data_IF_925551549764
#
_entry.id   IF_925551549764
#
_cell.length_a   1.000
_cell.length_b   1.000
_cell.length_c   1.000
_cell.angle_alpha   90.00
_cell.angle_beta   90.00
_cell.angle_gamma   90.00
#
_symmetry.space_group_name_H-M   'P 1'
#
loop_
_entity.id
_entity.type
_entity.pdbx_description
1 polymer ?
#
# COMPACT_ATOMS: atom_id res chain seq x y z
N UNK A 1 -2.70 -21.58 -1.78
CA UNK A 1 -0.86 -20.75 -1.54
C UNK A 1 -1.58 -19.43 -1.31
N UNK A 2 -1.42 -18.80 0.44
CA UNK A 2 -1.83 -17.74 1.15
C UNK A 2 -0.88 -16.58 0.22
N UNK A 3 -1.09 -15.94 -0.77
CA UNK A 3 -0.08 -14.73 -1.16
C UNK A 3 -0.09 -13.75 0.16
N UNK A 4 1.09 -14.03 0.43
CA UNK A 4 1.87 -12.96 1.72
C UNK A 4 1.24 -11.54 1.04
N UNK A 5 -0.05 -10.95 1.12
CA UNK A 5 0.07 -9.45 0.84
C UNK A 5 1.05 -8.56 1.46
N UNK A 6 1.58 -7.27 0.99
CA UNK A 6 2.23 -6.53 0.72
C UNK A 6 1.97 -5.85 2.11
N UNK A 7 2.36 -5.76 3.33
CA UNK A 7 1.33 -4.91 4.42
C UNK A 7 1.72 -3.19 4.44
N UNK A 8 0.98 -2.27 4.70
CA UNK A 8 1.84 -1.03 5.57
C UNK A 8 1.16 -1.14 6.94
N UNK A 9 2.23 -0.61 7.39
CA UNK A 9 2.50 -0.62 9.18
C UNK A 9 2.58 0.58 9.75
N UNK A 10 1.78 1.09 10.60
CA UNK A 10 1.83 2.59 11.06
C UNK A 10 2.50 2.15 12.32
N UNK A 11 3.80 3.36 11.45
CA UNK A 11 5.24 3.20 13.03
C UNK A 11 4.90 4.02 14.15
N UNK A 12 3.97 4.38 14.72
CA UNK A 12 3.25 5.02 15.42
C UNK A 12 2.58 4.11 16.68
N UNK A 13 1.73 3.35 16.14
CA UNK A 13 0.64 2.65 17.20
C UNK A 13 0.42 1.00 16.88
N UNK A 14 1.88 0.79 15.49
CA UNK A 14 1.58 -0.81 15.25
C UNK A 14 0.86 -1.35 14.29
N UNK A 15 -0.30 -0.62 14.02
CA UNK A 15 -1.76 -0.70 13.09
C UNK A 15 -1.06 -1.60 12.06
N UNK A 16 -1.43 -2.78 11.78
CA UNK A 16 -1.29 -3.28 9.83
C UNK A 16 -2.81 -2.66 9.26
N UNK A 17 -2.47 -3.16 7.58
CA UNK A 17 -3.24 -3.00 7.21
C UNK A 17 -2.23 -3.44 5.58
N UNK A 18 -3.84 -4.40 4.76
CA UNK A 18 -3.02 -4.61 3.54
C UNK A 18 -2.98 -3.64 2.89
N UNK A 19 -2.20 -4.14 1.71
CA UNK A 19 -1.62 -2.96 0.69
C UNK A 19 -3.13 -3.64 -0.73
N UNK A 20 -3.59 -2.32 -1.08
CA UNK A 20 -4.68 -2.29 -1.74
C UNK A 20 -4.59 -3.41 -3.02
N UNK A 21 -5.56 -4.05 -3.69
CA UNK A 21 -5.03 -4.92 -4.89
C UNK A 21 -5.68 -4.40 -6.10
N UNK A 22 -5.09 -3.87 -7.12
CA UNK A 22 -5.36 -3.04 -8.67
C UNK A 22 -5.28 -4.59 -9.58
N UNK A 23 -6.10 -4.62 -9.98
CA UNK A 23 -6.21 -5.73 -11.32
C UNK A 23 -6.11 -7.28 -10.67
N UNK A 24 -6.85 -7.57 -9.36
CA UNK A 24 -6.47 -8.74 -8.84
C UNK A 24 -4.76 -8.68 -8.31
N UNK A 25 -4.06 -7.94 -8.18
CA UNK A 25 -2.45 -8.02 -8.09
C UNK A 25 -2.79 -6.75 -7.10
N UNK A 26 -1.44 -6.68 -6.26
CA UNK A 26 -1.26 -6.22 -4.91
C UNK A 26 -0.66 -4.58 -5.78
N UNK A 27 -0.22 -3.44 -5.16
CA UNK A 27 -0.66 -2.57 -5.74
C UNK A 27 1.35 -1.93 -5.43
N UNK A 28 2.03 -1.85 -5.76
CA UNK A 28 3.03 -0.98 -6.09
C UNK A 28 3.64 -0.48 -5.01
N UNK A 29 3.99 -0.21 -3.79
CA UNK A 29 4.55 0.99 -3.50
C UNK A 29 5.72 1.63 -3.28
N UNK A 30 5.60 2.74 -4.43
CA UNK A 30 7.00 3.49 -4.53
C UNK A 30 7.02 5.18 -4.05
N UNK A 31 7.60 5.42 -3.57
CA UNK A 31 8.04 6.87 -3.54
C UNK A 31 7.09 7.62 -2.69
N UNK A 32 5.95 7.16 -1.66
CA UNK A 32 4.94 7.29 -0.76
C UNK A 32 4.04 7.12 -1.49
N UNK A 33 3.71 6.58 -2.61
CA UNK A 33 2.41 6.30 -3.45
C UNK A 33 2.49 4.56 -3.43
N UNK A 34 1.20 4.15 -3.93
CA UNK A 34 0.87 3.04 -4.46
C UNK A 34 0.19 3.27 -5.91
N UNK A 35 0.91 2.37 -6.30
CA UNK A 35 1.05 2.13 -8.06
C UNK A 35 0.23 1.00 -8.52
N UNK A 36 -0.53 1.30 -9.18
CA UNK A 36 -1.16 -0.18 -10.31
C UNK A 36 -0.16 -0.62 -10.93
N UNK A 37 -0.03 -1.98 -10.99
CA UNK A 37 1.19 -2.85 -11.71
C UNK A 37 0.43 -2.70 -13.59
N UNK A 38 -0.82 -2.67 -13.67
CA UNK A 38 -1.32 -2.43 -14.87
C UNK A 38 -1.01 -1.70 -15.88
N UNK A 39 -1.04 -0.38 -15.68
CA UNK A 39 -1.01 0.86 -16.21
C UNK A 39 -1.13 2.25 -15.90
N UNK A 40 -0.15 3.10 -16.41
CA UNK A 40 -0.14 4.36 -15.64
C UNK A 40 -1.06 4.86 -15.29
N UNK A 41 -2.37 4.55 -16.15
CA UNK A 41 -3.51 5.30 -16.71
C UNK A 41 -4.84 4.73 -15.30
N UNK A 42 -4.16 3.58 -14.25
CA UNK A 42 -4.99 3.28 -13.49
C UNK A 42 -4.39 3.96 -12.00
N UNK A 43 -3.77 5.12 -12.15
CA UNK A 43 -3.29 6.26 -11.54
C UNK A 43 -2.74 6.07 -10.10
N UNK A 44 -1.94 7.10 -9.96
CA UNK A 44 -1.09 6.60 -8.46
C UNK A 44 -2.20 7.26 -7.43
N UNK A 45 -2.32 6.01 -6.36
CA UNK A 45 -3.19 6.20 -5.27
C UNK A 45 -1.88 6.97 -3.45
N UNK A 46 -2.45 7.82 -3.20
CA UNK A 46 -1.50 8.19 -1.87
C UNK A 46 -1.36 7.00 -0.60
N UNK A 47 -0.32 6.50 -0.12
CA UNK A 47 -0.30 5.42 0.95
C UNK A 47 -1.69 6.09 2.04
N UNK A 48 -2.02 5.68 2.68
CA UNK A 48 -3.00 5.70 3.95
C UNK A 48 -2.13 6.54 4.85
N UNK A 49 -3.24 7.01 5.17
CA UNK A 49 -2.65 8.24 6.90
C UNK A 49 -3.27 7.30 8.23
N UNK A 50 -2.21 6.85 9.37
CA UNK A 50 -2.41 6.59 10.44
C UNK A 50 -1.80 7.67 11.54
N UNK A 51 -2.30 7.91 12.37
CA UNK A 51 -1.95 8.61 13.72
C UNK A 51 -0.94 9.94 13.32
N UNK A 52 -1.71 10.56 11.91
CA UNK A 52 -1.10 11.87 11.40
C UNK A 52 0.11 11.63 10.65
N UNK A 53 0.56 10.12 10.06
CA UNK A 53 1.74 10.34 8.94
C UNK A 53 1.19 9.50 8.23
N UNK A 54 2.29 9.13 7.37
CA UNK A 54 1.83 7.93 5.72
C UNK A 54 2.59 6.55 7.19
N UNK A 55 1.32 5.34 6.73
CA UNK A 55 1.86 4.62 6.90
C UNK A 55 2.93 4.20 5.90
N UNK A 56 4.01 2.92 7.03
CA UNK A 56 5.32 2.81 6.39
C UNK A 56 5.26 0.99 5.61
N UNK A 57 5.53 0.74 4.45
CA UNK A 57 5.67 -0.74 3.27
C UNK A 57 6.91 -1.44 4.54
N UNK A 58 6.31 -2.75 4.73
CA UNK A 58 7.19 -3.55 5.90
C UNK A 58 7.19 -5.01 5.06
#
# INVERSE_FOLDING_TARGET
MSKVGEKLVCSVCGREQEVPTCCEKSMIVKNGYLLCCCSDECGYQPIPDCCGQKMVYT
#
